data_IF_228341396311
#
_entry.id   IF_228341396311
#
_cell.length_a   1.000
_cell.length_b   1.000
_cell.length_c   1.000
_cell.angle_alpha   90.00
_cell.angle_beta   90.00
_cell.angle_gamma   90.00
#
_symmetry.space_group_name_H-M   'P 1'
#
loop_
_entity.id
_entity.type
_entity.pdbx_description
1 polymer ?
#
# COMPACT_ATOMS: atom_id res chain seq x y z
N UNK A 1 -8.76 12.15 6.54
CA UNK A 1 -9.52 10.94 6.36
C UNK A 1 -8.78 10.85 5.13
N UNK A 2 -7.89 9.53 5.15
CA UNK A 2 -6.63 9.29 4.13
C UNK A 2 -6.92 8.43 3.07
N UNK A 3 -8.17 8.34 2.85
CA UNK A 3 -9.15 8.40 1.01
C UNK A 3 -8.59 9.53 0.76
N UNK A 4 -8.33 10.50 1.09
CA UNK A 4 -7.60 11.88 0.11
C UNK A 4 -6.43 11.66 -0.73
N UNK A 5 -5.97 10.13 -0.12
CA UNK A 5 -4.51 10.37 -0.61
C UNK A 5 -4.62 9.71 -2.61
N UNK A 6 -5.93 9.33 -2.46
CA UNK A 6 -6.11 9.20 -4.05
C UNK A 6 -5.31 10.30 -5.00
N UNK A 7 -5.47 11.32 -4.78
CA UNK A 7 -5.22 12.42 -5.07
C UNK A 7 -3.53 12.88 -5.79
N UNK A 8 -2.42 12.34 -5.34
CA UNK A 8 -1.56 12.17 -4.50
C UNK A 8 -0.88 11.41 -6.15
N UNK A 9 -0.29 12.75 -7.21
CA UNK A 9 0.79 12.07 -8.26
C UNK A 9 1.63 11.91 -7.67
N UNK A 10 2.36 11.50 -6.54
CA UNK A 10 3.54 11.22 -6.11
C UNK A 10 3.60 10.17 -5.01
N UNK A 11 4.05 8.67 -5.57
CA UNK A 11 3.87 8.10 -4.76
C UNK A 11 5.69 7.35 -4.46
N UNK A 12 5.90 6.83 -3.22
CA UNK A 12 6.91 6.58 -2.60
C UNK A 12 6.72 5.45 -2.26
N UNK A 13 7.64 4.28 -2.71
CA UNK A 13 7.52 2.90 -2.15
C UNK A 13 8.96 2.49 -1.76
N UNK A 14 9.05 2.02 -0.30
CA UNK A 14 10.41 1.94 0.74
C UNK A 14 10.77 0.49 -0.17
N UNK A 15 12.18 -0.15 0.29
CA UNK A 15 12.51 -0.67 -0.13
C UNK A 15 12.00 -1.72 -0.09
N UNK A 16 11.80 -2.23 1.31
CA UNK A 16 10.83 -3.51 1.93
C UNK A 16 9.59 -3.67 0.94
N UNK A 17 8.16 -2.74 1.07
CA UNK A 17 7.20 -2.52 0.59
C UNK A 17 7.50 -2.84 -1.09
N UNK A 18 8.33 -2.84 -1.51
CA UNK A 18 8.65 -2.75 -2.73
C UNK A 18 9.06 -4.17 -2.91
N UNK A 19 10.35 -4.90 -2.06
CA UNK A 19 10.16 -6.02 -2.10
C UNK A 19 9.50 -7.63 -2.13
N UNK A 20 8.29 -6.85 -1.20
CA UNK A 20 7.03 -8.05 -1.13
C UNK A 20 6.36 -7.46 -1.63
N UNK A 21 5.84 -6.27 -2.25
CA UNK A 21 4.99 -6.54 -3.82
C UNK A 21 5.56 -7.33 -4.56
N UNK A 22 6.91 -6.93 -5.30
CA UNK A 22 7.37 -8.01 -6.20
C UNK A 22 7.33 -9.64 -5.87
N UNK A 23 7.20 -9.93 -4.64
CA UNK A 23 7.10 -11.28 -4.25
C UNK A 23 5.45 -11.96 -4.25
N UNK A 24 4.89 -10.85 -4.06
CA UNK A 24 3.04 -11.15 -4.62
C UNK A 24 2.63 -11.20 -6.14
N UNK A 25 3.95 -10.22 -6.78
CA UNK A 25 3.43 -10.46 -8.13
C UNK A 25 3.75 -11.52 -8.98
N UNK A 26 2.28 -12.07 -9.73
CA UNK A 26 2.81 -13.44 -10.52
C UNK A 26 3.98 -12.93 -11.79
N UNK A 27 4.84 -13.91 -12.25
CA UNK A 27 6.11 -14.19 -12.72
C UNK A 27 5.68 -13.84 -13.98
N UNK A 28 4.72 -13.21 -14.83
CA UNK A 28 3.83 -13.41 -15.82
C UNK A 28 4.16 -11.70 -16.39
N UNK A 29 4.06 -11.11 -14.83
CA UNK A 29 4.00 -9.31 -15.06
C UNK A 29 5.08 -9.08 -15.28
N UNK A 30 5.28 -8.72 -16.78
CA UNK A 30 6.59 -7.98 -17.09
C UNK A 30 7.11 -6.82 -16.76
N UNK A 31 5.95 -5.95 -16.31
CA UNK A 31 6.15 -5.10 -15.38
C UNK A 31 5.89 -4.44 -14.05
N UNK A 32 6.59 -4.95 -13.28
CA UNK A 32 6.24 -4.87 -11.73
C UNK A 32 5.95 -3.41 -11.37
N UNK A 33 7.06 -2.60 -11.55
CA UNK A 33 6.60 -1.38 -11.18
C UNK A 33 5.31 -0.67 -11.50
N UNK A 34 4.90 -0.80 -12.68
CA UNK A 34 3.90 -0.35 -13.14
C UNK A 34 2.47 -1.56 -12.85
N UNK A 35 2.49 -2.31 -12.14
CA UNK A 35 1.45 -2.75 -11.92
C UNK A 35 1.76 -2.42 -10.33
N UNK A 36 2.64 -2.21 -9.68
CA UNK A 36 2.11 -1.75 -8.09
C UNK A 36 2.27 -0.30 -7.94
N UNK A 37 2.50 -0.09 -8.82
CA UNK A 37 2.09 1.42 -8.98
C UNK A 37 0.81 1.84 -9.58
N UNK A 38 0.42 1.28 -10.26
CA UNK A 38 -1.06 0.86 -10.65
C UNK A 38 -2.21 0.45 -10.09
N UNK A 39 -1.98 -0.57 -8.97
CA UNK A 39 -2.41 -1.07 -7.74
C UNK A 39 -2.45 0.14 -6.72
N UNK A 40 -1.56 0.69 -6.54
CA UNK A 40 -1.86 1.62 -5.54
C UNK A 40 -2.72 2.94 -5.79
N UNK A 41 -2.99 3.00 -7.55
CA UNK A 41 -3.90 4.29 -7.99
C UNK A 41 -5.26 3.54 -7.60
N UNK A 42 -5.29 2.36 -7.79
CA UNK A 42 -6.68 1.64 -8.33
C UNK A 42 -6.98 1.57 -6.66
N UNK A 43 -6.86 2.38 -5.52
CA UNK A 43 -7.09 1.90 -4.00
C UNK A 43 -8.47 3.28 -3.91
N UNK A 44 -9.44 2.71 -3.30
CA UNK A 44 -10.44 3.24 -2.54
C UNK A 44 -11.10 3.45 -1.56
N UNK A 45 -11.56 3.69 -0.61
CA UNK A 45 -12.18 4.28 0.51
C UNK A 45 -13.25 2.62 0.69
N UNK A 46 -13.48 1.93 -0.19
CA UNK A 46 -14.18 0.35 0.36
C UNK A 46 -13.12 -0.50 0.88
N UNK A 47 -11.61 -0.63 -0.14
CA UNK A 47 -10.66 -0.84 0.70
C UNK A 47 -9.92 -0.85 1.74
N UNK A 48 -10.37 0.41 2.53
CA UNK A 48 -9.62 0.81 4.11
C UNK A 48 -10.32 -0.32 4.80
N UNK A 49 -9.74 -0.45 5.84
CA UNK A 49 -10.00 -1.26 7.22
C UNK A 49 -9.94 -0.62 8.13
N UNK A 50 -8.57 0.05 8.53
CA UNK A 50 -8.92 0.61 9.98
C UNK A 50 -7.36 1.67 9.61
N UNK A 51 -7.29 2.29 10.25
CA UNK A 51 -5.77 3.26 10.80
C UNK A 51 -5.22 2.94 12.43
N UNK A 52 -3.68 2.83 12.46
CA UNK A 52 -3.06 2.27 13.47
C UNK A 52 -2.21 3.44 13.68
N UNK A 53 -1.84 3.86 14.72
CA UNK A 53 -0.60 4.45 15.29
C UNK A 53 0.49 4.06 15.56
N UNK A 54 1.74 4.41 14.57
CA UNK A 54 2.94 3.95 15.17
C UNK A 54 3.94 5.09 15.73
N UNK A 55 4.98 4.62 16.29
CA UNK A 55 5.71 5.81 16.85
C UNK A 55 6.03 6.89 15.67
N UNK A 56 6.04 6.26 14.34
CA UNK A 56 6.61 7.87 13.01
C UNK A 56 4.97 8.47 12.55
N UNK A 57 3.91 7.91 13.37
CA UNK A 57 2.71 8.67 12.91
C UNK A 57 1.30 7.64 12.51
N UNK A 58 0.30 8.18 12.00
CA UNK A 58 -1.00 7.23 11.66
C UNK A 58 -0.49 6.71 10.06
N UNK A 59 -0.87 5.13 10.40
CA UNK A 59 -0.77 4.29 9.00
C UNK A 59 -2.06 4.02 8.77
N UNK A 60 -2.28 3.74 7.47
CA UNK A 60 -3.81 3.31 6.76
C UNK A 60 -3.64 2.12 6.24
N UNK A 61 -4.58 0.87 7.17
CA UNK A 61 -4.59 0.01 5.87
C UNK A 61 -5.77 -0.82 4.85
N UNK A 62 -4.94 -1.19 3.91
CA UNK A 62 -6.00 -1.08 2.92
C UNK A 62 -6.37 -2.59 2.82
N UNK A 63 -7.12 -3.22 2.02
CA UNK A 63 -7.13 -4.74 2.16
C UNK A 63 -7.95 -4.74 -0.06
N UNK A 64 -6.87 -5.86 0.03
CA UNK A 64 -7.62 -5.36 -1.99
C UNK A 64 -7.27 -7.11 -1.85
N UNK A 65 -8.29 -6.92 -3.41
CA UNK A 65 -7.52 -8.11 -4.10
C UNK A 65 -7.31 -7.93 -5.13
N UNK A 66 -6.03 -8.93 -5.65
CA UNK A 66 -5.45 -8.73 -6.71
C UNK A 66 -4.53 -9.54 -7.18
N UNK A 67 -4.02 -10.68 -8.32
CA UNK A 67 -3.58 -11.27 -8.69
C UNK A 67 -3.80 -12.79 -7.76
N UNK A 68 -5.39 -12.60 -7.77
CA UNK A 68 -6.16 -13.62 -6.89
C UNK A 68 -5.81 -14.02 -5.77
N UNK A 69 -5.13 -13.18 -5.04
CA UNK A 69 -4.84 -13.16 -3.43
C UNK A 69 -5.64 -11.78 -2.87
N UNK A 70 -5.71 -12.03 -1.39
CA UNK A 70 -5.87 -11.04 -0.61
C UNK A 70 -4.47 -10.39 0.03
N UNK A 71 -4.46 -8.89 -0.16
CA UNK A 71 -3.42 -7.98 -0.18
C UNK A 71 -3.59 -7.16 0.94
N UNK A 72 -2.70 -7.24 2.52
CA UNK A 72 -2.81 -5.48 3.16
C UNK A 72 -1.90 -4.92 2.66
N UNK A 73 -2.24 -3.36 2.32
CA UNK A 73 -1.55 -2.31 1.98
C UNK A 73 -1.24 -1.55 3.22
N UNK A 74 -0.27 -1.30 3.51
CA UNK A 74 0.22 -0.34 4.78
C UNK A 74 0.73 0.80 4.22
N UNK A 75 -0.09 2.28 4.17
CA UNK A 75 0.11 3.44 3.46
C UNK A 75 0.32 4.26 4.28
N UNK A 76 1.37 5.55 4.85
CA UNK A 76 1.21 6.86 5.58
C UNK A 76 1.42 8.00 4.93
N UNK A 77 1.09 8.73 5.56
CA UNK A 77 1.46 10.14 4.76
C UNK A 77 2.84 10.83 5.70
N UNK A 78 3.09 11.16 4.74
CA UNK A 78 4.46 12.20 5.35
C UNK A 78 4.83 13.46 4.37
N UNK A 79 4.72 14.64 4.91
CA UNK A 79 4.70 16.21 4.90
C UNK A 79 6.04 16.24 4.41
N UNK A 80 6.47 16.40 3.12
CA UNK A 80 8.06 17.04 2.73
C UNK A 80 8.30 18.16 1.99
N UNK A 81 8.81 19.27 2.81
CA UNK A 81 9.03 20.67 2.67
C UNK A 81 7.36 21.33 2.64
N UNK A 82 6.74 21.10 0.92
CA UNK A 82 5.43 21.67 1.23
C UNK A 82 4.66 20.74 0.64
N UNK A 83 4.89 19.31 0.59
CA UNK A 83 4.31 18.75 -0.68
C UNK A 83 3.68 17.03 0.36
N UNK A 84 2.38 16.66 0.11
CA UNK A 84 2.54 15.55 0.78
C UNK A 84 2.49 14.39 0.11
N UNK A 85 3.28 13.19 0.29
CA UNK A 85 3.92 12.23 -0.45
C UNK A 85 3.24 10.85 -0.13
N UNK A 86 2.60 10.37 -0.67
CA UNK A 86 2.17 9.15 0.15
C UNK A 86 3.53 7.69 -0.20
N UNK A 87 3.76 7.42 1.20
CA UNK A 87 4.44 6.30 1.43
C UNK A 87 3.78 4.82 1.70
N UNK A 88 4.31 3.85 0.48
CA UNK A 88 4.20 2.98 1.06
C UNK A 88 5.00 2.11 1.73
N UNK A 89 4.70 1.74 2.85
CA UNK A 89 5.29 1.39 3.86
C UNK A 89 5.55 -0.94 3.93
N UNK A 90 4.52 -1.09 3.56
CA UNK A 90 4.54 -2.52 3.34
C UNK A 90 3.41 -3.53 2.87
N UNK A 91 3.64 -4.58 1.70
CA UNK A 91 2.30 -4.93 0.92
C UNK A 91 2.83 -6.59 1.11
N UNK A 92 1.84 -7.00 2.09
CA UNK A 92 1.75 -8.19 2.64
C UNK A 92 0.62 -9.11 1.57
N UNK A 93 0.95 -10.60 1.69
CA UNK A 93 -0.18 -11.35 1.95
C UNK A 93 -1.25 -11.76 3.09
N UNK A 94 -2.18 -11.53 3.27
CA UNK A 94 -3.03 -12.02 4.01
C UNK A 94 -3.12 -13.66 4.28
N UNK A 95 -2.12 -13.89 5.07
CA UNK A 95 -2.69 -15.31 5.60
C UNK A 95 -3.23 -14.92 6.81
N UNK A 96 -4.71 -15.80 6.97
CA UNK A 96 -5.84 -15.61 8.12
C UNK A 96 -4.54 -16.20 9.48
N UNK A 97 -3.42 -16.54 9.32
CA UNK A 97 -2.71 -17.08 10.86
C UNK A 97 -1.96 -15.70 11.65
N UNK A 98 -2.67 -14.63 11.24
CA UNK A 98 -2.31 -13.58 12.75
C UNK A 98 -3.65 -13.72 13.58
N UNK A 99 -3.39 -15.48 14.59
CA UNK A 99 -4.07 -15.44 15.84
C UNK A 99 -3.98 -13.86 17.04
N UNK A 100 -5.25 -13.96 17.07
CA UNK A 100 -5.67 -13.24 18.67
C UNK A 100 -4.90 -13.73 19.21
#
# INVERSE_FOLDING_TARGET
>A
MVHLLARLKQISVTGKARSEALAELPRTVEQPSEAIRKTLLDLTESHWKFSEQDERGWVDVYRILKFNRLLWVKIKLEKRFAKETVIVISFHHFDDEIQV
#
